data_IF_875366028201
#
_entry.id   IF_875366028201
#
_cell.length_a   1.000
_cell.length_b   1.000
_cell.length_c   1.000
_cell.angle_alpha   90.00
_cell.angle_beta   90.00
_cell.angle_gamma   90.00
#
_symmetry.space_group_name_H-M   'P 1'
#
loop_
_entity.id
_entity.type
_entity.pdbx_description
1 polymer ?
#
# COMPACT_ATOMS: atom_id res chain seq x y z
N UNK A 1 -3.56 27.70 11.93
CA UNK A 1 -2.55 27.89 13.13
C UNK A 1 -1.63 26.31 13.04
N UNK A 2 -0.53 26.33 13.23
CA UNK A 2 0.37 25.18 13.59
C UNK A 2 0.52 24.85 14.66
N UNK A 3 -0.16 23.41 15.17
CA UNK A 3 -0.59 22.44 16.22
C UNK A 3 0.45 21.34 16.31
N UNK A 4 1.42 21.37 17.28
CA UNK A 4 2.21 19.74 17.58
C UNK A 4 1.75 18.94 18.72
N UNK A 5 1.59 17.57 18.45
CA UNK A 5 1.05 16.73 19.44
C UNK A 5 2.15 15.37 19.51
N UNK A 6 2.17 15.07 20.62
CA UNK A 6 3.04 13.42 20.85
C UNK A 6 1.90 12.51 20.23
N UNK A 7 2.88 11.64 19.75
CA UNK A 7 1.65 10.40 19.40
C UNK A 7 0.71 9.74 20.65
N UNK A 8 1.49 9.88 21.66
CA UNK A 8 0.23 9.39 22.88
C UNK A 8 -0.56 10.47 23.28
N UNK A 9 -0.10 11.52 23.00
CA UNK A 9 -1.32 12.39 22.93
C UNK A 9 -2.60 12.45 21.97
N UNK A 10 -2.16 11.95 20.44
CA UNK A 10 -2.50 12.15 19.39
C UNK A 10 -3.44 10.67 19.54
N UNK A 11 -3.36 9.65 19.78
CA UNK A 11 -4.05 8.82 20.17
C UNK A 11 -5.18 8.52 21.08
N UNK A 12 -4.79 9.81 22.44
CA UNK A 12 -5.76 9.47 23.22
C UNK A 12 -7.34 10.61 22.90
N UNK A 13 -7.00 11.45 21.69
CA UNK A 13 -7.93 12.78 21.66
C UNK A 13 -7.81 13.19 20.40
N UNK A 14 -7.74 12.18 18.86
CA UNK A 14 -8.10 12.21 17.94
C UNK A 14 -9.01 12.91 17.37
N UNK A 15 -10.15 12.59 17.92
CA UNK A 15 -11.57 13.86 17.80
C UNK A 15 -11.32 15.15 17.76
N UNK A 16 -10.86 15.31 18.62
CA UNK A 16 -10.47 16.80 18.92
C UNK A 16 -9.43 17.35 17.89
N UNK A 17 -8.53 16.59 17.48
CA UNK A 17 -6.92 17.20 16.76
C UNK A 17 -7.95 16.64 14.72
N UNK A 18 -8.83 16.34 14.77
CA UNK A 18 -9.89 15.83 13.36
C UNK A 18 -10.52 17.44 13.41
N UNK A 19 -11.16 17.87 14.30
CA UNK A 19 -11.88 19.05 14.81
C UNK A 19 -11.18 20.25 13.84
N UNK A 20 -10.15 20.61 14.72
CA UNK A 20 -9.00 21.20 13.89
C UNK A 20 -8.82 21.58 12.75
N UNK A 21 -8.07 20.04 12.50
CA UNK A 21 -7.92 20.02 11.20
C UNK A 21 -9.09 20.91 10.33
N UNK A 22 -10.47 20.60 10.69
CA UNK A 22 -11.58 20.60 9.75
C UNK A 22 -11.48 22.31 9.94
N UNK A 23 -11.18 22.95 10.79
CA UNK A 23 -10.96 24.77 10.92
C UNK A 23 -9.86 25.21 10.20
N UNK A 24 -9.50 24.35 9.72
CA UNK A 24 -8.24 24.62 9.11
C UNK A 24 -6.74 25.17 9.85
N UNK A 25 -6.87 24.62 10.78
CA UNK A 25 -4.89 24.06 11.44
C UNK A 25 -4.44 22.99 11.03
N UNK A 26 -3.29 23.37 10.93
CA UNK A 26 -2.11 22.20 10.61
C UNK A 26 -1.79 22.01 12.04
N UNK A 27 -2.19 20.49 11.95
CA UNK A 27 -2.04 19.30 13.09
C UNK A 27 -0.90 18.76 12.34
N UNK A 28 0.52 18.38 13.54
CA UNK A 28 1.23 17.68 13.02
C UNK A 28 1.58 16.85 14.43
N UNK A 29 1.67 15.47 14.05
CA UNK A 29 2.59 13.98 15.14
C UNK A 29 3.43 13.99 14.99
N UNK A 30 4.21 14.48 16.69
CA UNK A 30 5.65 14.39 17.33
C UNK A 30 5.90 13.17 17.58
N UNK A 31 7.43 12.41 17.64
CA UNK A 31 7.64 11.35 18.17
C UNK A 31 8.61 12.09 18.82
N UNK A 32 8.88 12.49 20.42
CA UNK A 32 9.75 13.07 20.63
C UNK A 32 9.79 14.87 20.45
N UNK A 33 10.38 15.03 19.70
CA UNK A 33 10.68 16.94 19.23
C UNK A 33 10.63 16.89 17.91
N UNK A 34 10.68 15.50 16.91
CA UNK A 34 10.33 15.39 16.25
C UNK A 34 9.12 15.39 15.53
N UNK A 35 8.81 16.14 14.08
CA UNK A 35 7.10 15.85 13.28
C UNK A 35 7.28 14.91 12.56
N UNK A 36 6.21 13.60 12.49
CA UNK A 36 6.78 12.38 12.00
C UNK A 36 5.28 12.27 11.04
N UNK A 37 4.55 13.02 11.31
CA UNK A 37 3.10 12.88 10.73
C UNK A 37 2.37 14.36 10.96
N UNK A 38 1.60 14.25 9.25
CA UNK A 38 0.80 15.63 9.77
C UNK A 38 -0.86 14.95 9.50
N UNK A 39 -1.67 15.79 9.87
CA UNK A 39 -3.34 15.32 9.64
C UNK A 39 -3.48 16.00 8.47
N UNK A 40 -3.71 15.89 7.26
CA UNK A 40 -4.73 16.30 6.58
C UNK A 40 -5.79 15.87 6.30
N UNK A 41 -7.26 16.85 6.25
CA UNK A 41 -8.53 16.47 5.01
C UNK A 41 -8.33 16.03 3.46
N UNK A 42 -8.65 15.11 3.79
CA UNK A 42 -8.93 14.54 1.94
C UNK A 42 -9.84 15.12 1.54
N UNK A 43 -10.39 15.75 0.84
CA UNK A 43 -11.64 15.53 -0.10
C UNK A 43 -11.03 14.77 -1.35
N UNK A 44 -12.43 13.70 -1.72
CA UNK A 44 -11.93 13.20 -2.63
C UNK A 44 -12.41 14.37 -3.74
N UNK A 45 -11.39 14.23 -4.31
CA UNK A 45 -11.13 15.31 -5.40
C UNK A 45 -11.70 13.97 -6.33
N UNK A 46 -12.83 14.07 -7.31
CA UNK A 46 -13.24 13.33 -8.49
C UNK A 46 -11.68 13.34 -9.71
N UNK A 47 -11.10 12.88 -9.54
CA UNK A 47 -10.09 12.20 -10.26
C UNK A 47 -8.53 13.26 -10.98
N UNK A 48 -8.01 14.05 -10.59
CA UNK A 48 -6.72 14.73 -10.69
C UNK A 48 -5.93 15.07 -9.91
N UNK A 49 -4.69 15.02 -9.41
CA UNK A 49 -3.57 15.55 -8.62
C UNK A 49 -3.60 17.08 -9.44
N UNK A 50 -3.16 17.97 -8.84
CA UNK A 50 -2.30 19.08 -8.98
C UNK A 50 -1.24 19.22 -9.66
N UNK A 51 -0.67 19.17 -10.50
CA UNK A 51 1.16 19.00 -11.06
C UNK A 51 1.64 20.21 -10.05
N UNK A 52 2.92 19.73 -9.21
CA UNK A 52 3.72 20.50 -8.12
C UNK A 52 4.71 20.02 -7.31
N UNK A 53 5.39 19.64 -7.92
CA UNK A 53 7.17 19.14 -7.40
C UNK A 53 6.97 18.33 -6.09
N UNK A 54 7.09 17.13 -5.99
CA UNK A 54 7.70 15.76 -5.67
C UNK A 54 9.24 15.67 -6.19
N UNK A 55 9.98 16.84 -5.50
CA UNK A 55 11.20 16.23 -5.40
C UNK A 55 11.90 16.45 -3.56
N UNK A 56 12.71 15.44 -3.29
CA UNK A 56 12.71 15.12 -1.92
C UNK A 56 11.93 14.61 -1.12
N UNK A 57 11.21 12.79 -1.36
CA UNK A 57 11.06 12.08 0.09
C UNK A 57 10.58 10.59 -0.53
N UNK A 58 11.65 10.46 -1.45
CA UNK A 58 11.53 8.69 -1.82
C UNK A 58 12.47 7.72 -2.16
N UNK A 59 13.69 8.11 -1.71
CA UNK A 59 14.61 8.06 -1.44
C UNK A 59 14.60 6.45 -0.23
N UNK A 60 14.16 5.65 0.04
CA UNK A 60 14.46 4.62 0.95
C UNK A 60 12.92 3.47 1.36
N UNK A 61 12.48 2.77 0.20
CA UNK A 61 11.30 2.00 0.21
C UNK A 61 11.73 0.89 -0.84
N UNK A 62 12.95 0.53 -0.83
CA UNK A 62 12.92 -0.58 -1.50
C UNK A 62 13.17 -1.79 -0.45
N UNK A 63 12.03 -2.03 -0.42
CA UNK A 63 11.64 -3.16 0.37
C UNK A 63 10.30 -4.38 0.17
N UNK A 64 10.26 -5.31 -0.62
CA UNK A 64 10.11 -6.49 -0.63
C UNK A 64 8.16 -6.26 -0.87
N UNK A 65 7.83 -5.73 -2.28
CA UNK A 65 6.69 -6.58 -2.55
C UNK A 65 7.05 -7.75 -4.09
N UNK A 66 7.08 -8.84 -3.46
CA UNK A 66 7.24 -9.99 -4.47
C UNK A 66 6.32 -10.09 -5.44
N UNK A 67 6.60 -9.12 -6.29
CA UNK A 67 6.15 -9.16 -7.64
C UNK A 67 6.15 -10.31 -8.44
N UNK A 68 5.20 -11.16 -8.52
CA UNK A 68 5.06 -12.17 -9.11
C UNK A 68 5.30 -11.79 -10.80
N UNK A 69 6.70 -12.41 -11.48
CA UNK A 69 6.58 -12.05 -12.44
C UNK A 69 4.89 -11.70 -13.19
N UNK A 70 5.57 -10.24 -13.67
CA UNK A 70 4.68 -9.49 -14.44
C UNK A 70 5.01 -9.72 -15.81
N UNK A 71 4.19 -11.02 -16.09
CA UNK A 71 4.10 -11.27 -17.93
C UNK A 71 3.45 -9.80 -18.74
N UNK A 72 4.18 -9.42 -19.35
CA UNK A 72 4.08 -8.50 -19.97
C UNK A 72 2.94 -8.23 -20.62
N UNK A 73 1.69 -8.30 -20.15
CA UNK A 73 -0.36 -8.09 -21.12
C UNK A 73 -0.41 -7.09 -19.95
N UNK A 74 -0.09 -5.67 -20.50
CA UNK A 74 -1.49 -4.62 -20.56
C UNK A 74 -1.74 -4.41 -19.45
N UNK A 75 -1.38 -2.60 -19.11
CA UNK A 75 -2.17 -2.12 -18.44
C UNK A 75 -3.98 -2.02 -19.14
N UNK A 76 -4.58 -2.94 -18.16
CA UNK A 76 -6.16 -2.81 -18.23
C UNK A 76 -6.34 -1.86 -18.31
N UNK A 77 -7.67 -1.29 -19.22
CA UNK A 77 -8.23 0.09 -19.35
C UNK A 77 -9.59 0.14 -18.62
N UNK A 78 -10.02 -1.55 -18.15
CA UNK A 78 -11.31 -1.31 -17.44
C UNK A 78 -11.32 -2.43 -16.50
N UNK A 79 -12.11 -2.64 -15.63
CA UNK A 79 -12.92 -4.27 -15.38
C UNK A 79 -13.00 -4.73 -15.64
N UNK A 80 -13.62 -4.48 -16.63
CA UNK A 80 -14.39 -5.63 -17.81
C UNK A 80 -13.28 -6.09 -18.48
N UNK A 81 -12.28 -5.76 -18.88
CA UNK A 81 -10.95 -6.20 -19.39
C UNK A 81 -10.63 -7.38 -19.12
N UNK A 82 -10.41 -6.83 -17.60
CA UNK A 82 -9.97 -7.65 -16.78
C UNK A 82 -10.94 -8.61 -16.49
N UNK A 83 -12.10 -8.75 -16.32
CA UNK A 83 -12.72 -10.60 -16.21
C UNK A 83 -12.97 -10.84 -17.55
N UNK A 84 -12.88 -10.25 -18.80
CA UNK A 84 -12.84 -11.27 -19.84
C UNK A 84 -11.46 -11.91 -19.97
N UNK A 85 -10.36 -11.02 -19.50
CA UNK A 85 -9.12 -11.79 -19.77
C UNK A 85 -9.03 -12.77 -18.35
N UNK A 86 -9.71 -12.67 -17.32
CA UNK A 86 -9.91 -13.91 -16.20
C UNK A 86 -10.53 -15.00 -16.97
N UNK A 87 -11.55 -14.75 -17.91
CA UNK A 87 -12.04 -15.98 -18.49
C UNK A 87 -11.98 -16.54 -19.33
N UNK A 88 -10.77 -15.74 -20.12
CA UNK A 88 -9.98 -16.64 -21.36
C UNK A 88 -8.89 -17.60 -20.64
N UNK A 89 -8.68 -17.13 -18.88
CA UNK A 89 -7.95 -18.45 -18.47
C UNK A 89 -6.30 -18.61 -19.31
N UNK A 90 -5.09 -19.19 -18.34
CA UNK A 90 -4.10 -19.05 -18.77
C UNK A 90 -3.75 -20.08 -19.49
N UNK A 91 -3.49 -19.74 -21.00
CA UNK A 91 -2.95 -20.54 -22.04
C UNK A 91 -1.62 -20.91 -21.81
N UNK A 92 -1.51 -22.40 -21.57
CA UNK A 92 -0.20 -22.93 -21.23
C UNK A 92 0.30 -23.22 -20.31
N UNK A 93 -0.35 -23.08 -19.50
CA UNK A 93 -0.48 -24.55 -17.91
C UNK A 93 -0.11 -25.70 -18.45
N UNK A 94 1.00 -26.18 -18.02
CA UNK A 94 0.90 -27.87 -18.19
C UNK A 94 0.82 -28.08 -16.78
N UNK A 95 -0.16 -29.65 -17.01
CA UNK A 95 -0.70 -29.80 -16.00
C UNK A 95 0.16 -30.89 -15.27
N UNK A 96 1.60 -31.12 -15.36
CA UNK A 96 2.21 -32.05 -14.69
C UNK A 96 3.19 -31.23 -13.92
N UNK A 97 3.11 -30.46 -13.42
CA UNK A 97 3.66 -28.99 -12.60
C UNK A 97 2.79 -29.12 -11.13
N UNK A 98 2.32 -30.91 -10.48
CA UNK A 98 2.09 -30.60 -9.53
C UNK A 98 2.57 -29.98 -8.47
N UNK A 99 2.27 -29.81 -7.20
CA UNK A 99 3.30 -28.73 -6.09
C UNK A 99 3.37 -30.12 -5.28
N UNK A 100 3.99 -31.32 -5.93
CA UNK A 100 4.07 -32.60 -5.04
C UNK A 100 5.45 -31.87 -4.63
N UNK A 101 5.51 -31.57 -3.29
CA UNK A 101 6.51 -31.89 -2.33
C UNK A 101 7.35 -32.87 -1.67
N UNK A 102 7.16 -33.89 -2.34
CA UNK A 102 7.53 -35.06 -1.67
C UNK A 102 9.19 -35.50 -1.68
N UNK A 103 9.66 -34.33 -2.52
CA UNK A 103 11.19 -34.28 -2.30
C UNK A 103 12.01 -33.65 -0.95
N UNK A 104 10.75 -32.95 -0.14
CA UNK A 104 11.00 -32.09 0.51
C UNK A 104 10.79 -32.91 1.95
N UNK A 105 10.26 -34.23 2.14
CA UNK A 105 10.27 -35.38 2.88
C UNK A 105 10.51 -36.32 2.90
N UNK A 106 11.09 -37.02 4.26
CA UNK A 106 11.25 -38.87 4.09
C UNK A 106 10.08 -39.28 3.98
N UNK A 107 10.33 -40.65 4.17
CA UNK A 107 9.42 -41.94 3.94
C UNK A 107 8.36 -41.91 5.13
N UNK A 108 8.86 -40.84 6.38
CA UNK A 108 8.00 -40.74 7.94
C UNK A 108 8.11 -39.59 7.54
N UNK A 109 7.55 -38.84 6.32
CA UNK A 109 7.11 -37.59 6.58
C UNK A 109 8.32 -36.20 7.39
N UNK A 110 9.57 -36.84 7.84
CA UNK A 110 10.01 -35.99 8.05
C UNK A 110 11.02 -34.68 7.09
N UNK A 111 11.24 -33.24 7.70
CA UNK A 111 12.18 -32.53 6.68
C UNK A 111 13.00 -33.59 6.79
N UNK A 112 13.95 -33.81 5.47
CA UNK A 112 15.03 -33.82 4.83
C UNK A 112 16.28 -33.22 5.45
#
# INVERSE_FOLDING_TARGET
MKIFVDVREAAERLEELVDLVFRADEVFVCRGERPVAQLAIFLREDGLPPNGTAEEAAADIAGAAHSGKRTQVGRFRSIDEVWAHAADGKTGWNQDKTSTHEDLYDAYGLPV
#
